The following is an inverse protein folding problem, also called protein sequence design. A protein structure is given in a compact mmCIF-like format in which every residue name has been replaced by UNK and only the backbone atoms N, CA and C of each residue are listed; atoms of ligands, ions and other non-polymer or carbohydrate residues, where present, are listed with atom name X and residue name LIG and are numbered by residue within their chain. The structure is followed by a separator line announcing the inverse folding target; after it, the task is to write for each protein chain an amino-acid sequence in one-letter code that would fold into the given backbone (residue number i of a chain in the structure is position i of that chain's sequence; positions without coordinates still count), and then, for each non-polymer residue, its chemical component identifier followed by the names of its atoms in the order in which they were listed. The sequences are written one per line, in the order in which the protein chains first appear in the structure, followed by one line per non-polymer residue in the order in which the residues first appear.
data_IF_776416150988
#
_entry.id   IF_776416150988
#
_cell.length_a   1.000
_cell.length_b   1.000
_cell.length_c   1.000
_cell.angle_alpha   90.00
_cell.angle_beta   90.00
_cell.angle_gamma   90.00
#
_symmetry.space_group_name_H-M   'P 1'
#
loop_
_entity.id
_entity.type
_entity.pdbx_description
1 polymer ?
#
# COMPACT_ATOMS: atom_id res chain seq x y z
N UNK A 1 2.81 -18.77 -7.72
CA UNK A 1 2.59 -17.59 -7.32
C UNK A 1 1.48 -16.84 -7.95
N UNK A 2 0.22 -17.44 -8.52
CA UNK A 2 -0.85 -17.28 -8.75
C UNK A 2 -2.05 -16.73 -7.65
N UNK A 3 -1.68 -16.86 -6.47
CA UNK A 3 -2.47 -16.20 -5.24
C UNK A 3 -2.32 -14.62 -5.11
N UNK A 4 -1.28 -14.51 -5.47
CA UNK A 4 -0.98 -13.00 -5.05
C UNK A 4 -1.27 -12.39 -6.43
N UNK A 5 -0.92 -12.01 -7.34
CA UNK A 5 -1.61 -11.93 -8.23
C UNK A 5 -3.22 -11.79 -8.37
N UNK A 6 -4.05 -12.35 -7.79
CA UNK A 6 -5.28 -12.73 -7.49
C UNK A 6 -6.28 -11.79 -6.63
N UNK A 7 -5.06 -11.77 -5.09
CA UNK A 7 -5.43 -10.33 -4.12
C UNK A 7 -5.45 -9.42 -4.58
N UNK A 8 -4.26 -8.81 -5.74
CA UNK A 8 -4.05 -7.31 -5.97
C UNK A 8 -5.26 -7.21 -7.15
N UNK A 9 -5.77 -7.88 -7.59
CA UNK A 9 -6.52 -7.69 -8.60
C UNK A 9 -8.32 -7.61 -7.90
N UNK A 10 -8.40 -8.64 -7.11
CA UNK A 10 -9.20 -7.54 -6.26
C UNK A 10 -9.28 -6.74 -5.36
N UNK A 11 -8.10 -6.82 -4.21
CA UNK A 11 -8.24 -5.09 -3.83
C UNK A 11 -8.22 -4.17 -4.53
N UNK A 12 -7.98 -3.99 -6.00
CA UNK A 12 -8.06 -2.95 -6.97
C UNK A 12 -9.65 -3.21 -7.19
N UNK A 13 -10.06 -4.09 -7.58
CA UNK A 13 -11.63 -4.06 -7.61
C UNK A 13 -12.63 -4.14 -6.32
N UNK A 14 -11.80 -4.17 -5.56
CA UNK A 14 -12.59 -4.20 -4.02
C UNK A 14 -12.21 -1.70 -3.77
N UNK A 15 -11.02 -1.46 -4.68
CA UNK A 15 -10.78 0.07 -4.33
C UNK A 15 -10.40 0.20 -3.32
N UNK A 16 -9.34 -0.90 -2.93
CA UNK A 16 -8.50 -0.54 -1.42
C UNK A 16 -7.58 0.82 -1.51
N UNK A 17 -7.50 1.56 -1.41
CA UNK A 17 -6.44 2.85 -0.83
C UNK A 17 -4.85 2.20 -1.01
N UNK A 18 -4.88 1.43 0.08
CA UNK A 18 -3.70 1.22 0.09
C UNK A 18 -3.25 -0.84 0.43
N UNK A 19 -2.66 -1.50 -0.12
CA UNK A 19 -2.12 -2.62 0.08
C UNK A 19 -0.87 -2.70 0.41
N UNK A 20 -0.51 -3.74 1.27
CA UNK A 20 0.57 -3.82 2.15
C UNK A 20 0.68 -5.09 1.67
N UNK A 21 1.71 -5.05 1.29
CA UNK A 21 2.85 -6.87 1.03
C UNK A 21 3.68 -6.99 2.25
N UNK A 22 3.41 -8.07 2.92
CA UNK A 22 4.51 -8.59 4.21
C UNK A 22 4.79 -9.72 3.30
N UNK A 23 6.51 -10.01 3.66
CA UNK A 23 6.52 -11.26 3.10
C UNK A 23 7.64 -11.39 4.32
N UNK A 24 8.54 -12.82 4.66
CA UNK A 24 8.83 -13.57 5.64
C UNK A 24 10.43 -11.99 5.78
N UNK A 25 10.81 -11.93 5.00
CA UNK A 25 12.12 -10.75 5.01
C UNK A 25 11.34 -9.15 5.56
N UNK A 26 10.17 -8.89 4.83
CA UNK A 26 10.15 -7.68 5.27
C UNK A 26 9.58 -7.96 7.17
N UNK A 27 8.84 -9.14 7.42
CA UNK A 27 8.71 -9.36 8.97
C UNK A 27 9.77 -9.32 9.56
N UNK A 28 11.08 -10.05 9.36
CA UNK A 28 12.48 -9.91 10.01
C UNK A 28 12.89 -7.99 10.39
N UNK A 29 12.57 -7.90 9.15
CA UNK A 29 13.35 -6.04 8.80
C UNK A 29 12.53 -5.39 9.29
N UNK A 30 10.83 -5.42 9.72
CA UNK A 30 10.26 -4.57 10.02
C UNK A 30 9.81 -3.87 9.25
N UNK A 31 9.86 -3.99 7.83
CA UNK A 31 9.60 -3.48 6.39
C UNK A 31 8.42 -4.01 6.28
N UNK A 32 7.16 -2.81 5.52
CA UNK A 32 6.74 -3.00 4.63
C UNK A 32 6.46 -2.84 3.36
N UNK A 33 6.39 -3.42 2.23
CA UNK A 33 6.20 -3.03 0.80
C UNK A 33 4.51 -2.32 0.97
N UNK A 34 4.78 -1.38 0.17
CA UNK A 34 3.30 -0.16 0.38
C UNK A 34 3.00 -0.60 -1.12
N UNK A 35 1.74 -0.63 -1.65
CA UNK A 35 1.64 -0.25 -3.04
C UNK A 35 0.03 0.89 -3.34
N UNK A 36 -0.04 1.78 -3.29
CA UNK A 36 -0.91 2.32 -3.50
C UNK A 36 -1.89 2.37 -4.80
N UNK A 37 -3.50 2.77 -4.79
CA UNK A 37 -4.24 2.58 -6.05
C UNK A 37 -3.60 4.14 -6.58
N UNK A 38 -3.24 5.21 -6.02
CA UNK A 38 -2.86 5.75 -6.30
C UNK A 38 -1.78 6.27 -6.94
N UNK A 39 -0.89 5.84 -6.39
CA UNK A 39 0.78 5.73 -7.13
C UNK A 39 1.36 4.76 -7.83
N UNK A 40 0.58 3.32 -7.47
CA UNK A 40 1.20 2.24 -7.74
C UNK A 40 2.17 1.75 -7.16
N UNK A 41 2.84 1.44 -7.49
CA UNK A 41 3.97 0.61 -6.02
C UNK A 41 5.05 1.70 -5.28
N UNK A 42 4.80 1.69 -4.15
CA UNK A 42 5.10 2.97 -3.11
C UNK A 42 6.72 2.24 -3.04
N UNK A 43 7.48 1.34 -2.87
CA UNK A 43 8.26 0.78 -2.65
C UNK A 43 8.29 0.14 -0.92
N UNK A 44 9.26 -0.29 -0.01
CA UNK A 44 9.27 -0.92 0.82
C UNK A 44 9.76 0.75 2.02
N UNK A 45 8.69 0.65 3.15
CA UNK A 45 8.90 1.67 4.28
C UNK A 45 8.73 0.58 5.55
N UNK A 46 9.39 1.38 6.42
CA UNK A 46 8.95 1.16 7.61
C UNK A 46 7.62 1.30 8.37
N UNK A 47 6.82 0.04 9.58
CA UNK A 47 5.84 -0.06 9.23
C UNK A 47 5.70 1.55 10.39
N UNK A 48 6.19 1.61 11.07
CA UNK A 48 5.94 2.97 12.01
C UNK A 48 5.81 4.22 11.30
N UNK A 49 6.68 4.65 10.10
CA UNK A 49 6.30 5.58 9.27
C UNK A 49 5.06 5.44 8.63
N UNK A 50 4.67 4.09 7.94
CA UNK A 50 3.69 4.37 7.15
C UNK A 50 2.34 4.68 8.33
N UNK A 51 2.31 4.14 9.45
CA UNK A 51 1.48 4.68 10.21
C UNK A 51 0.89 5.80 10.69
N UNK A 52 2.16 6.82 10.82
CA UNK A 52 2.02 7.68 10.65
C UNK A 52 1.71 8.90 9.83
N UNK A 53 2.25 8.46 8.83
CA UNK A 53 1.85 9.21 7.36
C UNK A 53 0.39 8.52 7.19
N UNK A 54 -0.10 7.67 7.65
CA UNK A 54 -1.78 7.16 7.01
C UNK A 54 -2.43 8.27 7.94
N UNK A 55 -2.21 7.77 9.48
CA UNK A 55 -3.14 8.83 10.56
C UNK A 55 -2.86 10.09 9.69
N UNK A 56 -1.78 11.34 9.74
CA UNK A 56 -2.01 12.34 9.23
C UNK A 56 -2.64 12.43 7.59
N UNK A 57 -2.92 11.88 6.92
CA UNK A 57 -3.30 11.76 5.90
C UNK A 57 -5.33 11.67 5.92
N UNK A 58 -5.43 10.78 6.75
CA UNK A 58 -6.80 10.20 7.48
C UNK A 58 -7.08 11.56 8.22
N UNK A 59 -6.88 11.88 9.18
CA UNK A 59 -6.45 13.69 9.52
C UNK A 59 -7.11 14.67 8.77
N UNK A 60 -6.19 14.86 8.09
CA UNK A 60 -6.16 15.85 7.06
C UNK A 60 -7.14 16.18 5.82
N UNK A 61 -7.88 14.40 5.53
CA UNK A 61 -8.92 13.80 4.72
C UNK A 61 -8.70 14.40 3.11
N UNK A 62 -7.36 13.79 3.52
CA UNK A 62 -6.58 14.14 2.10
C UNK A 62 -7.60 13.73 1.22
N UNK A 63 -7.27 14.22 -0.15
CA UNK A 63 -7.64 13.56 -1.11
C UNK A 63 -6.42 13.39 -2.31
N UNK A 64 -5.79 12.09 -2.66
CA UNK A 64 -4.54 11.98 -2.99
C UNK A 64 -5.11 11.74 -4.62
N UNK A 65 -4.59 12.47 -5.47
CA UNK A 65 -4.55 12.23 -7.25
C UNK A 65 -4.13 11.26 -7.13
N UNK A 66 -5.24 10.72 -8.13
CA UNK A 66 -4.08 8.95 -9.03
C UNK A 66 -3.49 9.71 -10.19
N UNK A 67 -2.50 9.27 -10.13
CA UNK A 67 -1.41 9.39 -10.64
C UNK A 67 -0.55 8.21 -11.68
N UNK A 68 -1.73 7.22 -11.42
CA UNK A 68 -1.50 5.86 -12.33
C UNK A 68 -2.30 6.24 -13.54
N UNK A 69 -1.82 6.40 -14.63
CA UNK A 69 -2.56 6.40 -16.09
C UNK A 69 -2.63 5.27 -16.30
N UNK A 70 -3.85 4.67 -16.65
CA UNK A 70 -3.81 3.07 -17.36
C UNK A 70 -3.08 2.77 -18.53
#
# INVERSE_FOLDING_TARGET
SEKIGYKIREARLERVPYMLILGQKEEEEGLISVRSRFRGDEGQKQLKDFIADITEEIKNRENRKTEVTE
#
